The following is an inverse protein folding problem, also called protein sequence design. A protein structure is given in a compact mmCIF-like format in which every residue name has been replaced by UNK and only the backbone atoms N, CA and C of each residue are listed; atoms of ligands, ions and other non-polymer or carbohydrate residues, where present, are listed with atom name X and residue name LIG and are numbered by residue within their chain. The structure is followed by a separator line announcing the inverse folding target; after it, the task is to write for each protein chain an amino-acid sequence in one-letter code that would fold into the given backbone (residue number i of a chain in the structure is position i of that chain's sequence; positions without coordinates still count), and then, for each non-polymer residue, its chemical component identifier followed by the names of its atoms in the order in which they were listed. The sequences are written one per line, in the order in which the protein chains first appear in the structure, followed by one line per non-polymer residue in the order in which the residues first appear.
data_IF_863630745614
#
_entry.id   IF_863630745614
#
_cell.length_a   1.000
_cell.length_b   1.000
_cell.length_c   1.000
_cell.angle_alpha   90.00
_cell.angle_beta   90.00
_cell.angle_gamma   90.00
#
_symmetry.space_group_name_H-M   'P 1'
#
loop_
_entity.id
_entity.type
_entity.pdbx_description
1 polymer ?
#
# COMPACT_ATOMS: atom_id res chain seq x y z
N UNK A 1 39.64 -4.72 33.64
CA UNK A 1 38.37 -4.86 33.19
C UNK A 1 37.19 -3.97 33.32
N UNK A 2 37.32 -3.87 31.55
CA UNK A 2 36.45 -2.80 31.34
C UNK A 2 35.43 -3.06 30.47
N UNK A 3 35.63 -4.14 29.89
CA UNK A 3 34.94 -4.72 28.70
C UNK A 3 33.28 -5.33 29.27
N UNK A 4 33.42 -5.94 30.39
CA UNK A 4 32.14 -6.55 30.90
C UNK A 4 31.28 -5.60 31.05
N UNK A 5 31.47 -4.33 31.61
CA UNK A 5 30.99 -3.31 32.12
C UNK A 5 29.62 -2.87 30.77
N UNK A 6 30.32 -2.85 30.47
CA UNK A 6 29.78 -2.37 28.22
C UNK A 6 28.74 -2.79 28.40
N UNK A 7 29.16 -4.03 28.23
CA UNK A 7 27.92 -5.04 27.80
C UNK A 7 26.82 -5.20 28.78
N UNK A 8 27.14 -5.30 29.79
CA UNK A 8 25.87 -5.69 30.64
C UNK A 8 25.32 -4.42 30.84
N UNK A 9 25.76 -2.92 29.99
CA UNK A 9 24.82 -1.63 30.41
C UNK A 9 23.73 -2.01 28.55
N UNK A 10 24.85 -2.44 27.95
CA UNK A 10 24.25 -2.56 26.67
C UNK A 10 22.79 -3.39 26.62
N UNK A 11 22.65 -4.31 27.10
CA UNK A 11 22.03 -6.05 27.18
C UNK A 11 20.86 -5.11 28.13
N UNK A 12 21.36 -4.62 29.30
CA UNK A 12 20.18 -3.81 30.11
C UNK A 12 19.61 -2.82 29.71
N UNK A 13 19.72 -2.06 28.09
CA UNK A 13 19.21 -0.93 27.57
C UNK A 13 18.44 -1.97 26.66
N UNK A 14 18.87 -2.80 26.31
CA UNK A 14 17.88 -3.40 24.97
C UNK A 14 16.31 -4.10 25.80
N UNK A 15 17.22 -4.77 26.47
CA UNK A 15 15.84 -5.46 27.57
C UNK A 15 14.72 -4.71 28.22
N UNK A 16 15.05 -3.73 28.49
CA UNK A 16 13.90 -2.65 29.17
C UNK A 16 13.23 -1.70 27.75
N UNK A 17 13.96 -1.59 26.94
CA UNK A 17 13.12 -1.01 25.79
C UNK A 17 11.70 -2.29 25.14
N UNK A 18 12.69 -3.65 24.66
CA UNK A 18 12.00 -4.74 24.35
C UNK A 18 11.04 -4.83 25.80
N UNK A 19 10.91 -4.83 27.14
CA UNK A 19 9.98 -5.20 27.72
C UNK A 19 8.88 -4.04 27.42
N UNK A 20 9.34 -2.22 27.18
CA UNK A 20 8.18 -1.35 26.97
C UNK A 20 7.43 -1.83 25.60
N UNK A 21 8.21 -1.86 25.14
CA UNK A 21 7.43 -2.57 23.51
C UNK A 21 6.60 -3.55 24.04
N UNK A 22 7.10 -4.55 24.36
CA UNK A 22 6.15 -5.65 24.80
C UNK A 22 4.54 -5.53 25.59
N UNK A 23 4.96 -4.37 26.55
CA UNK A 23 3.96 -3.94 27.49
C UNK A 23 2.94 -3.25 27.08
N UNK A 24 3.05 -2.66 25.71
CA UNK A 24 2.69 -2.15 24.62
C UNK A 24 1.71 -2.78 23.37
N UNK A 25 2.37 -4.23 23.56
CA UNK A 25 2.13 -4.92 22.30
C UNK A 25 0.84 -6.08 22.85
N UNK A 26 0.98 -6.24 24.16
CA UNK A 26 -0.07 -7.19 24.50
C UNK A 26 -1.34 -6.74 25.12
N UNK A 27 -1.64 -5.41 24.80
CA UNK A 27 -3.00 -4.97 25.29
C UNK A 27 -4.09 -5.29 23.57
N UNK A 28 -2.53 -5.67 22.80
CA UNK A 28 -3.90 -5.95 21.47
C UNK A 28 -3.04 -7.23 20.67
N UNK A 29 -3.62 -7.88 20.22
CA UNK A 29 -3.23 -9.48 19.58
C UNK A 29 -1.84 -9.19 18.73
N UNK A 30 -0.48 -9.56 18.94
CA UNK A 30 0.56 -8.64 18.08
C UNK A 30 0.78 -9.72 17.11
N UNK A 31 0.27 -10.79 17.25
CA UNK A 31 0.44 -11.59 16.10
C UNK A 31 -0.47 -11.77 14.94
N UNK A 32 -1.51 -11.25 14.43
CA UNK A 32 -2.10 -10.38 13.53
C UNK A 32 -1.92 -9.56 12.75
N UNK A 33 -1.68 -8.26 13.19
CA UNK A 33 -1.41 -7.12 12.72
C UNK A 33 -0.02 -7.30 11.89
N UNK A 34 0.93 -8.31 12.00
CA UNK A 34 2.24 -8.58 10.58
C UNK A 34 1.46 -9.31 9.79
N UNK A 35 0.58 -10.35 9.97
CA UNK A 35 -0.38 -11.00 8.59
C UNK A 35 -1.02 -10.20 7.65
N UNK A 36 -1.71 -9.59 9.04
CA UNK A 36 -2.64 -8.35 8.35
C UNK A 36 -1.83 -7.26 7.36
N UNK A 37 -0.86 -6.82 7.71
CA UNK A 37 -0.38 -5.86 6.87
C UNK A 37 0.54 -6.41 5.86
N UNK A 38 1.42 -7.71 5.78
CA UNK A 38 1.43 -8.65 4.47
C UNK A 38 0.41 -8.96 3.77
N UNK A 39 -0.73 -9.46 4.03
CA UNK A 39 -2.08 -9.04 3.29
C UNK A 39 -2.43 -7.85 3.04
N UNK A 40 -2.11 -6.87 3.23
CA UNK A 40 -2.92 -5.88 2.65
C UNK A 40 -1.57 -5.05 1.58
N UNK A 41 -0.22 -5.42 1.19
CA UNK A 41 0.73 -5.27 0.61
C UNK A 41 0.34 -5.90 -0.45
N UNK A 42 0.15 -7.40 -0.14
CA UNK A 42 -0.12 -8.41 -2.05
C UNK A 42 -1.62 -7.76 -2.63
N UNK A 43 -2.17 -7.33 -1.34
CA UNK A 43 -3.76 -6.90 -2.21
C UNK A 43 -3.17 -5.55 -2.91
N UNK A 44 -2.35 -4.61 -2.50
CA UNK A 44 -2.09 -3.22 -3.51
C UNK A 44 -1.42 -3.59 -4.25
N UNK A 45 -0.35 -4.65 -4.29
CA UNK A 45 0.63 -5.41 -5.19
C UNK A 45 -0.08 -6.17 -6.41
N UNK A 46 -1.13 -6.24 -6.12
CA UNK A 46 -2.13 -7.18 -7.51
C UNK A 46 -2.73 -6.25 -7.99
N UNK A 47 -3.46 -5.13 -7.22
CA UNK A 47 -4.29 -4.26 -7.85
C UNK A 47 -3.07 -3.20 -8.71
N UNK A 48 -1.69 -3.30 -8.27
CA UNK A 48 -1.11 -2.04 -8.96
C UNK A 48 -0.63 -3.18 -10.10
N UNK A 49 -0.36 -4.26 -10.01
CA UNK A 49 -0.54 -5.19 -11.57
C UNK A 49 -0.77 -5.18 -12.28
N UNK A 50 -2.44 -5.28 -11.74
CA UNK A 50 -3.64 -5.23 -12.69
C UNK A 50 -3.71 -4.11 -13.41
N UNK A 51 -3.69 -2.77 -12.61
CA UNK A 51 -3.47 -1.84 -13.31
C UNK A 51 -2.42 -1.08 -14.09
N UNK A 52 -1.15 -1.46 -14.09
CA UNK A 52 -0.34 -1.80 -14.59
C UNK A 52 -0.40 -2.53 -16.29
N UNK A 53 -1.24 -3.07 -16.43
CA UNK A 53 -1.71 -3.66 -17.22
C UNK A 53 -2.04 -2.64 -19.03
N UNK A 54 -1.95 -2.98 -19.84
CA UNK A 54 -1.86 -2.21 -21.11
C UNK A 54 -3.63 -2.40 -21.40
N UNK A 55 -4.29 -3.56 -20.82
CA UNK A 55 -5.76 -3.81 -21.16
C UNK A 55 -6.77 -2.66 -20.51
N UNK A 56 -6.66 -2.03 -19.38
CA UNK A 56 -7.10 -0.57 -19.14
C UNK A 56 -6.44 0.72 -20.04
N UNK A 57 -7.39 1.15 -20.05
CA UNK A 57 -7.18 2.75 -20.94
C UNK A 57 -6.92 3.69 -19.78
N UNK A 58 -6.38 5.04 -20.53
CA UNK A 58 -6.10 5.72 -19.58
C UNK A 58 -7.06 6.61 -19.21
N UNK A 59 -8.02 6.61 -20.11
CA UNK A 59 -9.17 7.84 -19.60
C UNK A 59 -10.02 6.43 -18.73
N UNK A 60 -9.95 5.56 -18.58
CA UNK A 60 -10.70 4.63 -17.45
C UNK A 60 -10.17 4.91 -16.67
N UNK A 61 -9.03 4.91 -15.89
CA UNK A 61 -8.18 4.95 -15.21
C UNK A 61 -8.32 6.74 -14.25
N UNK A 62 -8.44 7.56 -15.45
CA UNK A 62 -8.61 9.09 -14.97
C UNK A 62 -10.05 9.78 -14.65
N UNK A 63 -10.98 8.30 -14.71
CA UNK A 63 -12.76 9.03 -15.04
C UNK A 63 -12.71 8.29 -13.37
N UNK A 64 -11.83 6.96 -12.99
CA UNK A 64 -11.81 6.34 -11.91
C UNK A 64 -11.69 7.83 -10.72
N UNK A 65 -10.12 8.28 -11.24
CA UNK A 65 -9.52 9.08 -10.31
C UNK A 65 -10.29 10.39 -10.06
N UNK A 66 -10.70 10.62 -10.96
CA UNK A 66 -12.37 12.37 -11.04
C UNK A 66 -12.90 12.14 -10.73
N UNK A 67 -13.56 11.20 -9.77
CA UNK A 67 -14.57 11.73 -8.54
C UNK A 67 -14.14 10.86 -7.42
N UNK A 68 -14.04 12.07 -6.39
CA UNK A 68 -13.10 11.72 -4.57
C UNK A 68 -14.14 10.21 -4.42
N UNK A 69 -15.16 9.43 -4.81
CA UNK A 69 -16.30 8.97 -4.13
C UNK A 69 -15.38 7.46 -5.12
N UNK A 70 -15.40 7.90 -6.31
CA UNK A 70 -14.61 6.30 -6.86
C UNK A 70 -13.33 6.12 -6.63
N UNK A 71 -12.36 6.96 -6.74
CA UNK A 71 -10.93 7.50 -6.19
C UNK A 71 -10.67 5.95 -4.55
N UNK A 72 -11.61 6.14 -4.22
CA UNK A 72 -11.53 5.30 -3.07
C UNK A 72 -12.35 4.53 -2.60
N UNK A 73 -12.26 3.15 -2.68
CA UNK A 73 -13.04 2.19 -2.38
C UNK A 73 -12.51 1.16 -1.90
N UNK A 74 -13.54 0.60 -0.90
CA UNK A 74 -13.60 -1.01 0.28
C UNK A 74 -13.06 -2.24 -0.94
N UNK A 75 -13.69 -2.25 -1.73
CA UNK A 75 -13.60 -3.55 -3.10
C UNK A 75 -13.30 -2.64 -4.77
N UNK A 76 -11.83 -2.75 -4.47
CA UNK A 76 -11.83 -1.82 -5.62
C UNK A 76 -11.37 -2.43 -7.21
N UNK A 77 -11.87 -4.25 -7.22
CA UNK A 77 -12.09 -5.14 -8.10
C UNK A 77 -13.35 -4.81 -8.63
N UNK A 78 -14.54 -4.62 -7.68
CA UNK A 78 -15.79 -4.51 -7.97
C UNK A 78 -15.90 -2.68 -8.27
N UNK A 79 -15.37 -1.86 -7.77
CA UNK A 79 -15.97 -0.39 -7.83
C UNK A 79 -14.74 0.11 -9.22
N UNK A 80 -14.00 -0.49 -9.20
CA UNK A 80 -13.25 0.54 -10.34
C UNK A 80 -12.87 -0.65 -12.02
N UNK A 81 -13.97 -1.92 -11.01
CA UNK A 81 -13.96 -3.11 -12.73
C UNK A 81 -13.12 -3.48 -13.16
N UNK A 82 -11.83 -3.96 -12.48
CA UNK A 82 -11.12 -4.63 -12.66
C UNK A 82 -11.10 -6.10 -13.17
N UNK A 83 -10.49 -6.32 -13.87
CA UNK A 83 -10.09 -8.03 -14.35
C UNK A 83 -9.36 -8.99 -13.36
N UNK A 84 -9.72 -9.83 -13.26
CA UNK A 84 -9.40 -10.64 -11.89
C UNK A 84 -9.92 -11.66 -11.09
N UNK A 85 -9.52 -12.10 -10.10
CA UNK A 85 -9.98 -13.13 -8.96
C UNK A 85 -9.59 -12.14 -7.93
N UNK A 86 -11.47 -11.36 -7.50
CA UNK A 86 -11.53 -10.64 -6.03
C UNK A 86 -10.78 -11.04 -4.67
N UNK A 87 -10.07 -10.31 -4.67
CA UNK A 87 -9.47 -10.42 -2.98
C UNK A 87 -10.23 -10.47 -2.20
N UNK A 88 -10.09 -11.10 -0.75
CA UNK A 88 -10.91 -10.57 0.37
C UNK A 88 -11.48 -8.94 0.78
N UNK A 89 -12.49 -9.17 0.64
CA UNK A 89 -12.65 -7.43 1.23
C UNK A 89 -12.29 -7.22 2.28
N UNK A 90 -11.41 -6.01 2.58
CA UNK A 90 -10.96 -5.51 3.87
C UNK A 90 -11.97 -4.68 4.19
N UNK A 91 -12.75 -4.50 5.66
CA UNK A 91 -13.99 -3.68 5.87
C UNK A 91 -13.22 -2.54 6.67
N UNK A 92 -11.92 -2.97 6.72
CA UNK A 92 -11.03 -1.63 7.87
C UNK A 92 -10.07 -0.77 6.79
N UNK A 93 -10.52 -1.35 5.23
CA UNK A 93 -9.79 -0.13 4.52
C UNK A 93 -10.24 -0.04 3.50
N UNK A 94 -9.89 1.43 3.08
CA UNK A 94 -10.25 1.96 1.87
C UNK A 94 -9.02 2.15 1.16
N UNK A 95 -8.93 1.59 -0.20
CA UNK A 95 -7.93 1.80 -1.43
C UNK A 95 -8.42 3.00 -2.43
N UNK A 96 -7.22 3.92 -2.39
CA UNK A 96 -7.44 4.79 -2.89
C UNK A 96 -6.56 4.95 -4.07
N UNK A 97 -7.04 5.23 -5.19
CA UNK A 97 -6.00 5.60 -6.63
C UNK A 97 -6.00 7.34 -7.07
N UNK A 98 -4.54 7.91 -7.26
CA UNK A 98 -4.46 8.72 -7.29
C UNK A 98 -3.06 8.95 -8.60
N UNK A 99 -3.09 10.18 -8.86
CA UNK A 99 -2.04 10.21 -10.26
C UNK A 99 -1.34 11.10 -9.26
N UNK A 100 0.20 11.21 -10.14
CA UNK A 100 1.67 11.97 -9.30
C UNK A 100 1.22 13.33 -10.38
N UNK A 101 2.22 14.17 -10.18
CA UNK A 101 2.38 15.40 -11.49
C UNK A 101 3.43 14.53 -12.63
N UNK A 102 3.61 13.18 -13.05
CA UNK A 102 4.07 12.54 -13.61
C UNK A 102 3.17 11.64 -14.59
N UNK A 103 2.10 12.33 -15.43
CA UNK A 103 0.82 11.51 -16.12
C UNK A 103 1.65 10.94 -17.71
N UNK A 104 1.10 9.60 -17.80
CA UNK A 104 1.09 9.53 -19.13
C UNK A 104 0.32 9.58 -19.92
N UNK A 105 1.47 10.15 -21.06
CA UNK A 105 0.74 10.66 -22.45
C UNK A 105 0.12 9.97 -23.21
N UNK A 106 -0.57 10.77 -24.33
CA UNK A 106 -1.73 9.52 -25.54
C UNK A 106 -1.26 8.68 -26.09
N UNK A 107 -1.63 7.45 -26.07
CA UNK A 107 -1.26 6.28 -26.53
C UNK A 107 -0.80 5.97 -28.27
N UNK A 108 -1.80 7.66 -29.14
CA UNK A 108 -1.13 7.08 -30.22
C UNK A 108 0.27 8.05 -30.44
N UNK A 109 1.13 8.28 -29.47
CA UNK A 109 2.76 8.58 -29.70
C UNK A 109 3.55 7.75 -29.38
N UNK A 110 3.91 6.55 -30.11
CA UNK A 110 4.81 5.80 -29.94
C UNK A 110 6.12 6.31 -30.38
N UNK A 111 7.56 5.81 -30.14
CA UNK A 111 8.27 4.96 -29.26
C UNK A 111 8.69 5.29 -27.59
N UNK A 112 8.78 6.72 -27.22
CA UNK A 112 9.89 7.16 -26.59
C UNK A 112 8.99 8.05 -25.35
N UNK A 113 8.05 7.23 -25.52
CA UNK A 113 7.18 8.36 -24.24
C UNK A 113 7.19 8.11 -22.63
N UNK A 114 6.83 8.57 -21.90
CA UNK A 114 7.52 8.35 -20.34
C UNK A 114 6.49 7.61 -19.74
N UNK A 115 6.62 6.73 -18.56
CA UNK A 115 5.67 5.98 -18.21
C UNK A 115 4.78 7.14 -17.34
N UNK A 116 3.62 6.92 -17.24
CA UNK A 116 2.81 7.73 -15.31
C UNK A 116 3.34 6.70 -14.53
N UNK A 117 3.28 7.58 -13.71
CA UNK A 117 3.73 7.26 -12.03
C UNK A 117 2.09 7.26 -11.22
N UNK A 118 2.34 6.38 -10.51
CA UNK A 118 0.77 6.19 -9.98
C UNK A 118 0.96 6.06 -8.69
N UNK A 119 -0.43 6.53 -7.62
CA UNK A 119 -0.56 5.60 -6.33
C UNK A 119 -1.64 4.94 -5.32
N UNK A 120 -1.50 3.72 -5.37
CA UNK A 120 -2.61 3.20 -4.65
C UNK A 120 -1.87 3.55 -2.73
N UNK A 121 -3.17 4.28 -2.24
CA UNK A 121 -2.89 4.12 -0.98
C UNK A 121 -4.45 3.37 -0.09
N UNK A 122 -3.81 2.54 0.80
CA UNK A 122 -4.83 2.08 1.82
C UNK A 122 -4.89 2.62 3.00
N UNK A 123 -6.22 3.24 3.34
CA UNK A 123 -6.66 4.06 3.98
C UNK A 123 -7.26 3.55 5.08
N UNK A 124 -7.40 3.05 6.87
CA UNK A 124 -7.70 2.55 7.80
C UNK A 124 -9.02 3.65 8.11
N UNK A 125 -10.18 3.25 8.46
CA UNK A 125 -11.39 3.54 9.04
C UNK A 125 -11.18 4.51 9.92
N UNK A 126 -10.32 4.12 10.89
CA UNK A 126 -9.81 4.63 12.41
C UNK A 126 -8.31 4.55 11.99
N UNK A 127 -7.71 5.45 13.13
CA UNK A 127 -5.87 5.57 13.27
C UNK A 127 -5.79 4.78 14.54
N UNK A 128 -5.11 3.76 14.74
CA UNK A 128 -4.49 2.88 15.04
C UNK A 128 -3.03 2.56 15.25
N UNK A 129 -2.36 2.45 16.51
CA UNK A 129 -1.45 1.68 16.60
C UNK A 129 -0.66 0.26 15.55
N UNK A 130 -2.02 -0.34 15.48
CA UNK A 130 -1.92 -1.36 14.34
C UNK A 130 -2.48 -1.24 13.44
N UNK A 131 -3.45 0.05 13.04
CA UNK A 131 -3.93 0.17 11.78
C UNK A 131 -3.12 1.73 11.33
N UNK A 132 -2.40 1.65 10.55
CA UNK A 132 -1.73 2.48 9.32
C UNK A 132 -1.77 2.75 8.68
N UNK A 133 -2.05 3.67 7.60
CA UNK A 133 -1.90 4.11 6.42
C UNK A 133 -1.09 3.05 5.60
N UNK A 134 -1.55 3.12 4.31
CA UNK A 134 0.21 2.11 3.59
C UNK A 134 -0.04 3.21 2.14
N UNK A 135 0.92 2.86 1.78
CA UNK A 135 1.26 3.34 0.21
C UNK A 135 1.90 2.46 -0.80
N UNK A 136 1.53 2.27 -2.29
CA UNK A 136 2.36 1.43 -3.03
C UNK A 136 2.56 2.53 -4.18
N UNK A 137 3.35 3.01 -4.63
CA UNK A 137 3.45 3.53 -6.22
C UNK A 137 3.89 2.40 -6.82
N UNK A 138 3.22 2.56 -8.21
CA UNK A 138 3.50 1.90 -9.50
C UNK A 138 3.28 2.71 -10.93
N UNK A 139 4.56 2.56 -11.91
CA UNK A 139 4.16 2.91 -13.09
C UNK A 139 3.56 2.64 -14.15
N UNK A 140 3.52 2.74 -14.63
CA UNK A 140 2.30 2.60 -16.18
C UNK A 140 2.28 3.57 -17.46
N UNK A 141 2.42 2.59 -18.62
CA UNK A 141 1.83 1.48 -18.92
C UNK A 141 3.43 0.31 -19.09
N UNK A 142 3.24 -1.05 -18.05
CA UNK A 142 4.11 -1.74 -18.53
C UNK A 142 4.70 -2.45 -20.00
N UNK A 143 5.70 -2.38 -21.00
CA UNK A 143 7.14 -2.13 -20.16
C UNK A 143 7.74 -0.69 -20.45
N UNK A 144 7.28 0.22 -20.46
CA UNK A 144 7.59 1.32 -20.44
C UNK A 144 8.27 1.95 -18.69
N UNK A 145 7.73 1.58 -17.86
CA UNK A 145 8.69 1.46 -16.51
C UNK A 145 9.89 0.51 -16.98
#
# INVERSE_FOLDING_TARGET
MAFGAVLVAATSFISRFMAQAQASFNADKPTGALVDQHQLQMAMDQIAETLAQPGLSKEDLMAIMGDPQQACAYDPWQAWGLPGRAMPRRADYRFCLRSTSLSEPQLDSMPTEKPGIYVIQALPDQLSASALPARRIFCRPKPFC
#
